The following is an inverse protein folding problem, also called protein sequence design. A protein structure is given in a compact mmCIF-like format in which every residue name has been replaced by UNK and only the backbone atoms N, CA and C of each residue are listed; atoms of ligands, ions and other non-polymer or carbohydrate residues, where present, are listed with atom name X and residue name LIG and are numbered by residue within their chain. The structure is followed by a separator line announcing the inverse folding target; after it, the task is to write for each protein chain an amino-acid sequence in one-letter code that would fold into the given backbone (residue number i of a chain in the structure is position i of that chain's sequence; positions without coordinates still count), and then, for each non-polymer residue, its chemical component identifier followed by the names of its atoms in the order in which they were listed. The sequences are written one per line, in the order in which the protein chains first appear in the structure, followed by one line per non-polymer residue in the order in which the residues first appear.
data_IF_270911354174
#
_entry.id   IF_270911354174
#
_cell.length_a   1.000
_cell.length_b   1.000
_cell.length_c   1.000
_cell.angle_alpha   90.00
_cell.angle_beta   90.00
_cell.angle_gamma   90.00
#
_symmetry.space_group_name_H-M   'P 1'
#
loop_
_entity.id
_entity.type
_entity.pdbx_description
1 polymer ?
#
# COMPACT_ATOMS: atom_id res chain seq x y z
N UNK A 1 -15.42 3.25 55.39
CA UNK A 1 -16.59 2.96 54.93
C UNK A 1 -16.84 4.60 54.17
N UNK A 2 -16.98 5.64 55.10
CA UNK A 2 -16.88 6.91 54.34
C UNK A 2 -16.14 7.46 53.68
N UNK A 3 -15.12 7.41 53.92
CA UNK A 3 -13.70 8.03 52.95
C UNK A 3 -13.62 6.81 51.57
N UNK A 4 -14.38 5.56 52.12
CA UNK A 4 -14.17 4.86 50.81
C UNK A 4 -14.93 4.57 49.78
N UNK A 5 -16.06 5.35 50.34
CA UNK A 5 -17.71 5.63 49.30
C UNK A 5 -16.94 7.37 48.53
N UNK A 6 -16.04 8.07 49.50
CA UNK A 6 -15.93 9.51 48.68
C UNK A 6 -14.95 9.15 47.66
N UNK A 7 -13.96 8.09 47.80
CA UNK A 7 -12.91 7.89 47.14
C UNK A 7 -13.44 7.23 45.40
N UNK A 8 -14.20 6.22 45.86
CA UNK A 8 -15.22 5.46 44.66
C UNK A 8 -15.90 6.36 44.35
N UNK A 9 -16.73 7.69 44.46
CA UNK A 9 -17.30 8.44 44.07
C UNK A 9 -16.40 9.57 43.15
N UNK A 10 -15.56 10.13 43.90
CA UNK A 10 -14.13 10.73 42.94
C UNK A 10 -13.53 9.67 41.64
N UNK A 11 -13.22 8.44 41.74
CA UNK A 11 -13.26 7.87 40.73
C UNK A 11 -13.83 7.69 39.63
N UNK A 12 -15.16 7.38 40.52
CA UNK A 12 -16.46 7.18 39.42
C UNK A 12 -17.05 8.41 38.32
N UNK A 13 -16.42 10.02 39.21
CA UNK A 13 -16.41 10.95 38.72
C UNK A 13 -15.63 11.43 37.38
N UNK A 14 -14.35 10.89 38.01
CA UNK A 14 -12.97 11.17 36.99
C UNK A 14 -13.25 9.85 35.66
N UNK A 15 -13.84 9.32 36.06
CA UNK A 15 -14.02 8.00 34.85
C UNK A 15 -15.30 8.49 33.81
N UNK A 16 -16.33 9.36 34.90
CA UNK A 16 -17.37 9.49 34.33
C UNK A 16 -16.64 10.91 33.14
N UNK A 17 -16.12 11.78 33.65
CA UNK A 17 -15.62 13.02 33.11
C UNK A 17 -13.97 12.56 32.08
N UNK A 18 -13.33 11.27 31.99
CA UNK A 18 -11.92 11.21 31.63
C UNK A 18 -12.07 10.10 30.72
N UNK A 19 -13.48 9.35 30.91
CA UNK A 19 -13.33 7.71 29.62
C UNK A 19 -13.93 8.57 28.52
N UNK A 20 -13.50 8.63 27.67
CA UNK A 20 -13.87 8.67 25.97
C UNK A 20 -13.93 7.17 25.14
N UNK A 21 -14.47 7.18 24.28
CA UNK A 21 -13.91 6.35 23.15
C UNK A 21 -12.43 5.77 22.66
N UNK A 22 -12.23 4.69 22.78
CA UNK A 22 -10.74 4.17 22.83
C UNK A 22 -10.18 5.40 21.06
N UNK A 23 -8.79 6.00 20.99
CA UNK A 23 -8.24 6.61 19.99
C UNK A 23 -6.67 6.09 20.14
N UNK A 24 -6.86 5.41 18.56
CA UNK A 24 -5.59 5.04 18.33
C UNK A 24 -4.54 5.88 18.08
N UNK A 25 -4.28 7.11 18.76
CA UNK A 25 -3.64 7.85 18.90
C UNK A 25 -3.24 8.56 20.08
N UNK A 26 -4.71 8.44 20.57
CA UNK A 26 -4.83 9.53 22.15
C UNK A 26 -4.87 8.72 23.28
N UNK A 27 -5.74 7.90 23.36
CA UNK A 27 -6.53 7.19 25.00
C UNK A 27 -5.99 5.79 24.83
N UNK A 28 -5.56 4.92 23.34
CA UNK A 28 -5.14 4.06 23.88
C UNK A 28 -3.89 3.99 24.63
N UNK A 29 -3.61 2.93 25.12
CA UNK A 29 -2.48 2.50 26.30
C UNK A 29 -1.40 2.58 25.36
N UNK A 30 -1.07 2.29 23.70
CA UNK A 30 -0.39 2.02 22.79
C UNK A 30 -0.24 2.52 21.45
N UNK A 31 0.77 3.44 21.04
CA UNK A 31 1.16 3.98 19.73
C UNK A 31 0.80 3.39 18.33
N UNK A 32 -0.20 2.87 18.59
CA UNK A 32 -0.82 1.64 17.45
C UNK A 32 -0.80 2.60 15.99
N UNK A 33 -1.36 4.22 16.13
CA UNK A 33 -1.06 4.98 14.66
C UNK A 33 0.58 5.07 14.14
N UNK A 34 1.06 5.33 15.00
CA UNK A 34 2.26 5.32 14.93
C UNK A 34 2.66 3.75 13.99
N UNK A 35 2.46 2.88 14.97
CA UNK A 35 2.73 1.39 14.38
C UNK A 35 2.11 1.15 13.16
N UNK A 36 0.81 1.58 12.81
CA UNK A 36 0.07 1.59 11.63
C UNK A 36 1.48 2.14 10.06
N UNK A 37 1.29 3.08 10.47
CA UNK A 37 2.03 3.92 9.71
C UNK A 37 3.74 3.73 9.52
N UNK A 38 4.34 3.55 10.48
CA UNK A 38 5.33 2.72 10.03
C UNK A 38 5.43 1.14 10.41
N UNK A 39 4.87 0.27 9.95
CA UNK A 39 4.61 -0.66 9.20
C UNK A 39 4.01 -0.80 8.16
N UNK A 40 3.54 -0.19 7.53
CA UNK A 40 3.15 0.31 6.24
C UNK A 40 4.22 0.63 5.48
N UNK A 41 5.04 1.80 6.21
CA UNK A 41 6.30 2.08 5.32
C UNK A 41 7.10 1.00 5.56
N UNK A 42 7.29 0.35 6.30
CA UNK A 42 8.59 -0.66 6.11
C UNK A 42 8.19 -1.86 5.29
N UNK A 43 6.79 -2.27 5.17
CA UNK A 43 6.41 -2.92 4.17
C UNK A 43 6.55 -2.32 2.55
N UNK A 44 6.27 -1.28 2.19
CA UNK A 44 6.32 -0.38 1.18
C UNK A 44 7.72 -0.61 0.75
N UNK A 45 8.59 -0.60 1.85
CA UNK A 45 10.17 -0.24 1.08
C UNK A 45 10.67 -1.56 1.25
N UNK A 46 10.61 -2.34 1.87
CA UNK A 46 10.93 -4.06 1.53
C UNK A 46 10.41 -4.51 0.02
N UNK A 47 9.23 -3.84 0.24
CA UNK A 47 8.35 -4.71 -1.70
C UNK A 47 9.58 -4.22 -2.89
N UNK A 48 10.27 -3.39 -2.42
CA UNK A 48 11.82 -3.16 -3.88
C UNK A 48 12.31 -4.33 -4.50
N UNK A 49 12.72 -4.53 -5.31
CA UNK A 49 13.42 -5.87 -6.11
C UNK A 49 14.33 -6.41 -5.44
N UNK A 50 14.59 -8.00 -5.11
CA UNK A 50 15.66 -8.40 -4.06
C UNK A 50 15.22 -8.51 -2.62
N UNK A 51 13.82 -7.80 -2.44
CA UNK A 51 13.25 -7.35 -0.88
C UNK A 51 12.95 -8.63 -0.47
N UNK A 52 11.13 -8.25 -0.24
CA UNK A 52 10.35 -8.89 0.24
C UNK A 52 9.98 -10.36 -0.76
N UNK A 53 9.25 -11.52 -0.47
CA UNK A 53 8.64 -12.73 -1.30
C UNK A 53 7.86 -12.80 -1.38
N UNK A 54 7.18 -13.29 -2.27
CA UNK A 54 5.66 -13.85 -2.38
C UNK A 54 5.84 -15.25 -2.40
N UNK A 55 4.67 -16.07 -2.01
CA UNK A 55 4.03 -17.32 -1.88
C UNK A 55 4.20 -17.97 -2.91
N UNK A 56 4.09 -17.26 -3.80
CA UNK A 56 4.37 -17.94 -5.80
C UNK A 56 5.66 -18.27 -6.17
N UNK A 57 5.91 -19.18 -5.88
CA UNK A 57 7.84 -19.53 -6.51
C UNK A 57 8.07 -18.52 -7.98
N UNK A 58 7.28 -19.08 -9.01
CA UNK A 58 7.49 -18.25 -10.30
C UNK A 58 7.27 -16.83 -10.22
N UNK A 59 6.41 -16.24 -9.23
CA UNK A 59 6.73 -14.41 -9.18
C UNK A 59 7.77 -14.24 -8.16
N UNK A 60 8.02 -15.33 -7.26
CA UNK A 60 9.30 -14.41 -6.72
C UNK A 60 10.11 -14.71 -7.37
N UNK A 61 10.62 -15.50 -8.30
CA UNK A 61 11.44 -15.82 -8.94
C UNK A 61 11.85 -14.52 -9.80
N UNK A 62 10.41 -13.91 -10.42
CA UNK A 62 10.15 -13.03 -11.34
C UNK A 62 10.29 -11.49 -10.88
N UNK A 63 10.22 -11.32 -9.52
CA UNK A 63 10.26 -10.23 -8.94
C UNK A 63 11.73 -9.68 -8.33
N UNK A 64 12.57 -11.07 -7.18
CA UNK A 64 13.51 -11.37 -6.67
C UNK A 64 14.87 -11.62 -7.76
N UNK A 65 15.19 -11.96 -8.09
CA UNK A 65 16.37 -12.85 -9.14
C UNK A 65 16.76 -11.99 -10.46
N UNK A 66 18.29 -11.72 -10.53
CA UNK A 66 18.62 -11.17 -11.73
C UNK A 66 17.42 -11.26 -13.22
N UNK A 67 17.27 -10.35 -13.66
CA UNK A 67 16.36 -10.04 -14.35
C UNK A 67 16.75 -11.01 -15.89
N UNK A 68 15.77 -11.77 -16.41
CA UNK A 68 16.91 -12.47 -17.24
C UNK A 68 16.47 -11.73 -18.64
N UNK A 69 16.42 -12.77 -19.90
CA UNK A 69 15.93 -12.10 -21.67
C UNK A 69 14.50 -11.84 -21.24
N UNK A 70 14.59 -10.51 -22.34
CA UNK A 70 12.83 -9.99 -22.58
C UNK A 70 12.17 -11.17 -22.85
N UNK A 71 12.34 -12.45 -23.78
CA UNK A 71 11.78 -13.25 -24.13
C UNK A 71 11.75 -14.64 -22.75
N UNK A 72 12.17 -14.60 -22.46
CA UNK A 72 11.97 -15.32 -20.74
C UNK A 72 11.18 -14.80 -19.97
N UNK A 73 11.22 -13.27 -19.80
CA UNK A 73 10.51 -12.40 -18.91
C UNK A 73 9.08 -12.23 -19.68
N UNK A 74 8.78 -12.37 -21.08
CA UNK A 74 7.54 -12.43 -21.24
C UNK A 74 6.80 -14.03 -21.14
N UNK A 75 7.67 -15.14 -20.98
CA UNK A 75 7.24 -16.56 -20.78
C UNK A 75 6.96 -16.56 -19.32
N UNK A 76 7.74 -15.86 -18.49
CA UNK A 76 7.44 -16.26 -16.77
C UNK A 76 6.36 -15.32 -17.06
N UNK A 77 5.50 -14.24 -17.29
CA UNK A 77 4.56 -13.34 -16.92
C UNK A 77 2.91 -14.38 -17.34
N UNK A 78 3.59 -14.94 -18.46
CA UNK A 78 2.48 -15.80 -19.52
C UNK A 78 2.40 -17.44 -18.29
N UNK A 79 3.24 -17.74 -17.43
CA UNK A 79 3.02 -18.46 -16.54
C UNK A 79 2.22 -18.47 -15.57
N UNK A 80 3.00 -16.63 -15.03
CA UNK A 80 1.97 -16.36 -13.85
C UNK A 80 0.92 -16.30 -14.05
N UNK A 81 0.20 -16.00 -14.85
CA UNK A 81 -1.11 -15.47 -15.33
C UNK A 81 -1.60 -16.53 -15.72
N UNK A 82 -1.45 -17.63 -16.47
CA UNK A 82 -1.97 -18.92 -16.88
C UNK A 82 -2.18 -20.21 -15.74
N UNK A 83 -1.40 -19.89 -14.44
CA UNK A 83 -1.15 -20.84 -12.93
C UNK A 83 -1.77 -19.80 -12.26
N UNK A 84 -2.39 -18.83 -12.43
CA UNK A 84 -2.57 -18.02 -10.97
C UNK A 84 -4.27 -17.06 -11.34
N UNK A 85 -4.05 -16.24 -12.53
CA UNK A 85 -5.42 -15.27 -12.57
C UNK A 85 -6.24 -15.48 -14.32
N UNK A 86 -5.97 -16.34 -14.50
CA UNK A 86 -7.08 -16.53 -15.94
C UNK A 86 -8.26 -15.98 -15.48
N UNK A 87 -9.06 -15.54 -16.29
CA UNK A 87 -10.39 -14.90 -16.28
C UNK A 87 -11.34 -16.45 -17.12
N UNK A 88 -12.58 -16.60 -16.36
CA UNK A 88 -13.62 -17.57 -17.10
C UNK A 88 -13.69 -17.63 -18.98
N UNK A 89 -13.40 -16.23 -19.36
CA UNK A 89 -13.33 -16.32 -20.58
C UNK A 89 -12.01 -16.61 -21.47
N UNK A 90 -10.94 -16.55 -20.98
CA UNK A 90 -9.74 -17.05 -21.46
C UNK A 90 -9.91 -18.76 -21.36
N UNK A 91 -10.32 -19.36 -20.21
CA UNK A 91 -10.68 -20.74 -20.11
C UNK A 91 -11.88 -21.20 -21.17
N UNK A 92 -12.72 -20.30 -21.43
CA UNK A 92 -13.72 -20.95 -22.39
C UNK A 92 -12.75 -20.48 -23.74
N UNK A 93 -11.94 -19.93 -24.33
CA UNK A 93 -11.48 -19.65 -25.57
C UNK A 93 -10.18 -20.59 -25.25
N UNK A 94 -9.78 -21.56 -24.48
CA UNK A 94 -9.04 -22.96 -24.19
C UNK A 94 -7.17 -22.27 -24.54
N UNK A 95 -6.72 -20.73 -23.51
CA UNK A 95 -5.67 -20.87 -23.64
C UNK A 95 -5.01 -21.56 -23.06
N UNK A 96 -4.02 -21.96 -23.28
CA UNK A 96 -3.02 -22.73 -22.56
C UNK A 96 -2.51 -22.84 -21.66
N UNK A 97 -2.51 -23.78 -20.85
CA UNK A 97 -2.23 -23.70 -19.09
C UNK A 97 -3.75 -23.29 -18.63
N UNK A 98 -4.10 -22.55 -18.56
CA UNK A 98 -5.37 -21.66 -18.13
C UNK A 98 -6.15 -22.70 -17.58
N UNK A 99 -6.52 -22.01 -16.49
CA UNK A 99 -7.50 -22.63 -15.40
C UNK A 99 -8.43 -21.69 -14.25
N UNK A 100 -9.78 -22.23 -14.18
CA UNK A 100 -10.48 -20.83 -13.67
C UNK A 100 -10.17 -20.42 -12.38
N UNK A 101 -9.46 -19.23 -12.16
CA UNK A 101 -9.06 -18.52 -10.76
C UNK A 101 -10.43 -17.89 -10.09
N UNK A 102 -9.81 -17.80 -8.87
CA UNK A 102 -10.26 -17.18 -7.50
C UNK A 102 -10.43 -15.77 -7.40
N UNK A 103 -9.02 -15.26 -8.58
CA UNK A 103 -8.14 -13.92 -8.84
C UNK A 103 -8.27 -13.88 -10.17
N UNK A 104 -9.43 -13.77 -11.01
CA UNK A 104 -9.03 -13.52 -12.25
C UNK A 104 -8.29 -12.21 -12.76
N UNK A 105 -7.94 -12.01 -13.32
CA UNK A 105 -7.03 -10.85 -14.03
C UNK A 105 -6.20 -10.35 -12.63
N UNK A 106 -5.88 -11.20 -11.32
CA UNK A 106 -5.19 -10.38 -10.38
C UNK A 106 -4.14 -10.11 -10.55
N UNK A 107 -3.44 -10.71 -12.18
CA UNK A 107 -2.31 -9.51 -12.39
C UNK A 107 -2.17 -8.52 -13.59
N UNK A 108 -3.40 -8.30 -13.84
CA UNK A 108 -3.77 -7.24 -15.00
C UNK A 108 -5.04 -6.38 -14.49
N UNK A 109 -5.47 -6.71 -13.41
CA UNK A 109 -6.79 -5.41 -12.79
C UNK A 109 -6.29 -5.01 -11.98
N UNK A 110 -6.48 -3.39 -11.82
CA UNK A 110 -5.63 -2.52 -10.94
C UNK A 110 -6.27 -2.36 -9.74
N UNK A 111 -7.72 -3.47 -9.54
CA UNK A 111 -8.75 -3.53 -8.67
C UNK A 111 -7.38 -4.46 -7.22
N UNK A 112 -6.66 -5.34 -7.87
CA UNK A 112 -5.69 -6.25 -7.05
C UNK A 112 -5.01 -5.13 -6.40
N UNK A 113 -4.45 -3.84 -6.66
CA UNK A 113 -4.00 -2.93 -5.39
C UNK A 113 -5.52 -2.04 -5.00
N UNK A 114 -5.89 -1.75 -5.47
CA UNK A 114 -6.73 -0.78 -4.81
C UNK A 114 -8.33 -1.86 -3.69
N UNK A 115 -8.08 -2.65 -4.08
CA UNK A 115 -9.42 -3.25 -3.42
C UNK A 115 -9.31 -4.58 -2.92
N UNK A 116 -8.38 -4.92 -3.44
CA UNK A 116 -7.80 -6.43 -3.13
C UNK A 116 -8.55 -7.60 -4.62
N UNK A 117 -7.23 -8.18 -4.98
CA UNK A 117 -7.66 -9.21 -5.98
C UNK A 117 -8.81 -10.45 -5.60
N UNK A 118 -9.61 -10.67 -6.98
CA UNK A 118 -10.99 -11.64 -6.57
C UNK A 118 -11.75 -11.83 -7.66
N UNK A 119 -12.83 -12.22 -7.51
CA UNK A 119 -13.94 -12.37 -8.46
C UNK A 119 -14.56 -10.96 -8.83
N UNK A 120 -14.78 -11.03 -10.36
CA UNK A 120 -15.79 -9.72 -10.20
C UNK A 120 -17.03 -9.37 -9.49
N UNK A 121 -16.91 -7.92 -9.12
CA UNK A 121 -18.15 -7.35 -7.95
C UNK A 121 -17.58 -7.45 -6.66
N UNK A 122 -16.70 -8.40 -6.32
CA UNK A 122 -16.34 -8.25 -4.91
C UNK A 122 -15.96 -6.91 -4.14
N UNK A 123 -16.91 -7.09 -2.40
CA UNK A 123 -16.44 -5.60 -2.18
C UNK A 123 -14.91 -5.19 -1.90
N UNK A 124 -14.31 -4.78 -0.97
CA UNK A 124 -13.40 -4.13 -1.08
C UNK A 124 -12.47 -4.37 0.32
N UNK A 125 -11.63 -5.29 0.18
CA UNK A 125 -10.57 -5.50 1.69
C UNK A 125 -9.74 -4.85 1.58
N UNK A 126 -9.96 -3.94 2.39
CA UNK A 126 -8.53 -3.15 2.98
C UNK A 126 -7.70 -3.38 4.07
N UNK A 127 -7.48 -5.02 4.25
CA UNK A 127 -6.31 -5.93 4.68
C UNK A 127 -6.60 -6.89 3.63
N UNK A 128 -5.44 -7.26 3.50
CA UNK A 128 -5.26 -8.50 2.13
C UNK A 128 -4.67 -9.48 2.89
N UNK A 129 -5.11 -10.60 2.57
CA UNK A 129 -5.04 -11.52 2.28
C UNK A 129 -3.25 -12.36 1.30
N UNK A 130 -2.62 -13.23 1.68
CA UNK A 130 -1.25 -13.23 1.33
C UNK A 130 -1.25 -13.33 -0.02
N UNK A 131 -2.26 -14.17 -0.65
CA UNK A 131 -2.78 -14.11 -2.04
C UNK A 131 -3.08 -12.98 -3.01
N UNK A 132 -3.65 -11.78 -2.55
CA UNK A 132 -4.19 -10.79 -2.94
C UNK A 132 -2.78 -9.89 -2.65
N UNK A 133 -2.33 -9.91 -1.76
CA UNK A 133 -0.67 -9.42 -1.97
C UNK A 133 0.06 -9.46 -3.14
N UNK A 134 0.32 -11.06 -3.09
CA UNK A 134 0.78 -11.99 -4.45
C UNK A 134 0.41 -11.31 -5.58
N UNK A 135 -1.09 -11.22 -5.66
CA UNK A 135 -1.56 -10.91 -6.61
C UNK A 135 -1.27 -9.39 -7.37
N UNK A 136 -1.64 -8.52 -5.71
CA UNK A 136 -1.31 -7.14 -6.32
C UNK A 136 0.51 -7.18 -6.93
N UNK A 137 0.76 -7.43 -6.14
CA UNK A 137 2.55 -7.44 -6.41
C UNK A 137 2.93 -8.00 -8.05
N UNK A 138 2.13 -9.01 -8.35
CA UNK A 138 2.09 -9.26 -9.66
C UNK A 138 1.47 -8.38 -11.00
N UNK A 139 0.34 -7.79 -10.26
CA UNK A 139 -0.15 -6.81 -11.50
C UNK A 139 0.90 -5.43 -11.34
N UNK A 140 1.56 -5.14 -10.05
CA UNK A 140 2.74 -3.96 -9.90
C UNK A 140 4.01 -3.98 -10.84
N UNK A 141 4.01 -5.45 -11.38
CA UNK A 141 5.14 -5.79 -12.00
C UNK A 141 4.60 -5.79 -13.75
N UNK A 142 3.13 -6.05 -13.78
CA UNK A 142 2.76 -6.35 -14.98
C UNK A 142 2.69 -4.60 -15.68
N UNK A 143 2.24 -3.60 -14.89
CA UNK A 143 2.22 -2.59 -15.15
C UNK A 143 3.31 -1.77 -15.20
N UNK A 144 4.10 -1.80 -14.57
CA UNK A 144 5.48 -1.09 -14.13
C UNK A 144 6.27 -1.48 -15.34
N UNK A 145 6.97 -2.76 -15.29
CA UNK A 145 8.00 -3.25 -15.20
C UNK A 145 8.09 -4.94 -15.61
N UNK A 146 7.53 -5.76 -16.99
CA UNK A 146 7.33 -6.92 -16.84
C UNK A 146 8.08 -7.08 -18.00
N UNK A 147 9.44 -6.42 -18.09
CA UNK A 147 10.49 -6.67 -18.80
C UNK A 147 12.03 -6.11 -18.78
N UNK A 148 12.22 -6.28 -17.49
CA UNK A 148 13.19 -5.53 -16.73
C UNK A 148 14.81 -5.57 -17.87
N UNK A 149 15.60 -4.74 -17.90
CA UNK A 149 16.75 -4.65 -18.76
C UNK A 149 17.59 -5.96 -18.03
N UNK A 150 17.80 -6.95 -19.38
CA UNK A 150 18.38 -8.05 -18.79
C UNK A 150 19.96 -7.84 -17.75
N UNK A 151 19.94 -8.78 -17.09
CA UNK A 151 21.37 -8.55 -16.08
C UNK A 151 22.52 -9.31 -17.38
N UNK A 152 23.56 -8.75 -17.32
CA UNK A 152 24.85 -9.28 -17.47
C UNK A 152 25.87 -9.91 -17.06
N UNK A 153 26.58 -10.67 -17.19
CA UNK A 153 27.46 -11.45 -16.37
C UNK A 153 28.71 -10.55 -15.89
N UNK A 154 29.13 -11.84 -14.88
CA UNK A 154 30.57 -10.74 -14.20
C UNK A 154 31.69 -10.86 -15.42
N UNK A 155 31.73 -11.22 -16.45
CA UNK A 155 32.61 -10.88 -17.86
C UNK A 155 32.30 -9.71 -18.49
N UNK A 156 31.08 -9.59 -18.79
CA UNK A 156 30.33 -8.74 -19.52
C UNK A 156 30.66 -7.48 -18.87
N UNK A 157 30.15 -7.49 -17.46
CA UNK A 157 30.26 -6.61 -16.81
C UNK A 157 31.70 -5.92 -16.43
N UNK A 158 32.50 -6.54 -16.15
CA UNK A 158 34.23 -5.99 -16.33
C UNK A 158 34.65 -5.31 -17.92
N UNK A 159 33.96 -5.00 -18.88
CA UNK A 159 34.03 -4.80 -20.01
C UNK A 159 33.92 -2.73 -19.90
N UNK A 160 34.32 -2.10 -21.08
CA UNK A 160 34.02 -0.60 -20.99
C UNK A 160 32.61 -0.35 -20.94
N UNK A 161 31.83 -1.40 -22.10
CA UNK A 161 30.75 -1.00 -22.90
C UNK A 161 29.63 -2.15 -21.27
N UNK A 162 30.10 -3.30 -21.14
CA UNK A 162 29.24 -3.46 -20.00
C UNK A 162 29.30 -2.28 -18.55
N UNK A 163 30.19 -1.66 -18.34
CA UNK A 163 30.19 -0.31 -17.04
C UNK A 163 29.20 0.66 -18.10
N UNK A 164 29.52 0.74 -19.25
CA UNK A 164 28.33 1.69 -19.58
C UNK A 164 26.86 1.41 -19.21
N UNK A 165 26.43 -0.35 -19.82
CA UNK A 165 25.27 -0.60 -19.69
C UNK A 165 24.46 -0.82 -18.30
N UNK A 166 25.91 -1.33 -17.28
CA UNK A 166 25.07 -1.08 -15.83
C UNK A 166 24.51 0.05 -15.35
N UNK A 167 25.87 1.49 -15.94
CA UNK A 167 25.12 2.90 -15.83
C UNK A 167 23.73 3.36 -16.28
N UNK A 168 23.39 2.73 -17.69
CA UNK A 168 22.16 3.22 -17.98
C UNK A 168 21.22 2.34 -17.20
N UNK A 169 21.30 0.89 -16.63
CA UNK A 169 20.32 0.09 -16.07
C UNK A 169 20.10 0.71 -14.54
N UNK A 170 21.42 1.50 -14.27
CA UNK A 170 20.64 1.90 -12.77
C UNK A 170 19.79 3.52 -13.30
N UNK A 171 20.49 3.99 -14.44
CA UNK A 171 19.44 5.25 -15.01
C UNK A 171 17.50 4.99 -14.76
N UNK A 172 17.57 4.05 -15.24
CA UNK A 172 16.38 2.71 -15.62
C UNK A 172 16.11 2.55 -14.60
N UNK A 173 16.75 2.13 -13.62
CA UNK A 173 16.14 1.76 -12.26
C UNK A 173 15.51 2.89 -11.20
N UNK A 174 16.13 3.61 -11.37
CA UNK A 174 15.69 5.03 -10.47
C UNK A 174 13.97 5.61 -11.12
N UNK A 175 14.41 6.07 -12.51
CA UNK A 175 12.91 5.90 -12.94
C UNK A 175 11.70 5.05 -12.33
N UNK A 176 11.82 3.86 -12.64
CA UNK A 176 11.17 2.74 -12.45
C UNK A 176 11.01 2.52 -11.08
N UNK A 177 11.68 2.73 -9.97
CA UNK A 177 11.53 3.06 -8.92
C UNK A 177 10.72 4.08 -8.57
N UNK A 178 10.19 5.19 -8.95
CA UNK A 178 9.32 6.24 -8.77
C UNK A 178 8.24 6.20 -9.26
N UNK A 179 8.22 5.38 -10.07
CA UNK A 179 7.15 4.94 -10.77
C UNK A 179 5.90 4.04 -9.85
N UNK A 180 7.03 3.18 -9.53
CA UNK A 180 6.19 1.95 -8.65
C UNK A 180 5.94 1.93 -7.24
N UNK A 181 6.68 3.12 -6.40
CA UNK A 181 6.44 3.55 -5.00
C UNK A 181 5.27 3.68 -4.64
N UNK A 182 4.00 4.59 -5.57
CA UNK A 182 2.66 4.55 -4.87
C UNK A 182 2.25 3.10 -4.60
N UNK A 183 2.43 2.34 -5.59
CA UNK A 183 1.81 1.03 -5.84
C UNK A 183 2.14 -0.06 -4.36
N UNK A 184 3.51 0.59 -4.49
CA UNK A 184 4.59 -0.50 -3.10
C UNK A 184 3.85 0.21 -1.53
N UNK A 185 3.06 1.54 -1.67
CA UNK A 185 2.72 2.11 -0.19
C UNK A 185 1.62 1.61 -0.55
N UNK A 186 0.86 1.73 -1.19
CA UNK A 186 -0.83 1.32 -1.23
C UNK A 186 -1.03 -0.40 -1.07
N UNK A 187 -0.03 -1.06 -1.57
CA UNK A 187 0.53 -2.72 -1.34
C UNK A 187 0.15 -2.89 0.61
N UNK A 188 1.66 -1.84 1.00
CA UNK A 188 2.10 -2.29 2.23
C UNK A 188 1.19 -1.79 3.02
N UNK A 189 0.18 -0.33 2.53
CA UNK A 189 -0.74 0.44 3.74
C UNK A 189 -2.03 -1.12 3.69
N UNK A 190 -1.97 -2.27 2.86
CA UNK A 190 -2.96 -3.27 3.15
C UNK A 190 -2.81 -4.41 3.73
N UNK A 191 -1.43 -4.37 4.32
CA UNK A 191 -0.75 -5.41 5.03
C UNK A 191 -0.97 -5.03 7.16
N UNK A 192 -1.46 -6.24 7.60
CA UNK A 192 -1.71 -6.12 8.81
C UNK A 192 -0.16 -5.54 9.58
N UNK A 193 -0.56 -4.67 10.10
CA UNK A 193 0.43 -4.21 11.12
C UNK A 193 0.35 -4.67 12.69
N UNK A 194 1.74 -4.63 13.49
CA UNK A 194 1.72 -4.55 15.05
C UNK A 194 1.28 -4.42 15.46
N UNK A 195 0.59 -4.92 16.66
CA UNK A 195 0.08 -4.30 17.79
C UNK A 195 -1.75 -4.26 17.31
N UNK A 196 -2.11 -4.55 15.94
CA UNK A 196 -3.24 -4.49 15.12
C UNK A 196 -4.21 -5.27 15.56
N UNK A 197 -4.20 -6.84 16.00
CA UNK A 197 -4.81 -7.46 17.10
C UNK A 197 -5.60 -6.63 18.76
N UNK A 198 -4.50 -6.67 19.45
CA UNK A 198 -4.68 -5.53 20.61
C UNK A 198 -5.64 -4.02 20.39
N UNK A 199 -5.00 -3.57 19.49
CA UNK A 199 -6.62 -2.18 18.83
C UNK A 199 -7.35 -2.79 18.44
N UNK A 200 -8.10 -4.26 17.93
CA UNK A 200 -9.35 -4.32 17.55
C UNK A 200 -10.15 -5.12 18.81
N UNK A 201 -9.27 -5.33 20.16
CA UNK A 201 -9.93 -5.51 21.33
C UNK A 201 -10.22 -4.77 22.23
N UNK A 202 -9.01 -3.35 22.21
CA UNK A 202 -9.43 -2.50 22.29
C UNK A 202 -11.13 -1.41 21.91
N UNK A 203 -10.86 -1.34 20.70
CA UNK A 203 -11.81 -0.90 19.95
C UNK A 203 -13.28 -1.30 20.01
N UNK A 204 -13.38 -3.05 20.42
CA UNK A 204 -14.36 -3.12 20.99
C UNK A 204 -15.07 -3.09 22.37
N UNK A 205 -14.31 -2.85 22.93
CA UNK A 205 -14.78 -2.48 23.85
C UNK A 205 -16.45 -1.18 24.23
N UNK A 206 -16.10 -0.74 23.23
CA UNK A 206 -17.14 0.40 22.81
C UNK A 206 -18.28 -0.28 21.73
N UNK A 207 -19.63 -0.39 22.14
CA UNK A 207 -20.99 -0.79 21.58
C UNK A 207 -21.04 -0.45 20.04
N UNK A 208 -20.93 0.95 20.05
CA UNK A 208 -20.89 1.42 18.30
C UNK A 208 -19.71 0.87 17.67
N UNK A 209 -18.66 0.84 18.17
CA UNK A 209 -17.48 0.66 17.53
C UNK A 209 -17.31 -0.97 17.18
N UNK A 210 -18.08 -1.63 18.17
CA UNK A 210 -17.97 -3.09 17.82
C UNK A 210 -18.74 -3.24 16.95
N UNK A 211 -19.73 -3.01 17.03
CA UNK A 211 -21.02 -3.10 15.66
C UNK A 211 -20.98 -2.65 14.29
N UNK A 212 -19.75 -1.74 14.48
CA UNK A 212 -19.47 -0.86 13.04
C UNK A 212 -18.84 -1.42 12.34
N UNK A 213 -17.33 -2.16 13.59
CA UNK A 213 -16.66 -3.11 12.87
C UNK A 213 -16.91 -4.68 12.22
N UNK A 214 -18.12 -4.98 13.11
CA UNK A 214 -18.57 -6.38 12.95
C UNK A 214 -19.10 -6.33 11.25
N UNK A 215 -20.35 -4.99 11.56
CA UNK A 215 -20.60 -4.46 9.71
C UNK A 215 -19.53 -4.33 8.78
N UNK A 216 -18.75 -3.64 8.66
CA UNK A 216 -18.09 -3.10 7.84
C UNK A 216 -16.60 -3.28 7.41
N UNK A 217 -16.11 -4.38 8.63
CA UNK A 217 -14.77 -4.62 8.70
C UNK A 217 -14.65 -5.47 6.91
N UNK A 218 -13.20 -5.04 6.40
CA UNK A 218 -13.23 -6.40 5.58
C UNK A 218 -12.89 -8.28 6.31
N UNK A 219 -13.34 -9.28 5.41
CA UNK A 219 -13.37 -10.16 5.88
C UNK A 219 -12.49 -10.77 6.26
N UNK A 220 -11.14 -10.69 6.22
CA UNK A 220 -9.39 -10.72 6.43
C UNK A 220 -9.69 -10.47 7.66
N UNK A 221 -9.94 -8.87 7.95
CA UNK A 221 -9.43 -8.51 9.23
C UNK A 221 -10.75 -9.16 10.33
N UNK A 222 -12.02 -9.27 10.05
CA UNK A 222 -12.97 -10.12 10.86
C UNK A 222 -12.30 -11.72 11.11
N UNK A 223 -12.19 -12.47 10.49
CA UNK A 223 -11.19 -13.62 10.22
C UNK A 223 -10.02 -13.90 11.41
N UNK A 224 -8.90 -12.60 10.74
CA UNK A 224 -7.70 -12.43 11.30
C UNK A 224 -7.90 -12.00 12.66
N UNK A 225 -8.37 -11.71 13.02
CA UNK A 225 -8.28 -10.65 14.52
C UNK A 225 -7.30 -9.55 14.02
N UNK A 226 -6.56 -9.08 13.08
CA UNK A 226 -5.99 -8.29 12.50
C UNK A 226 -6.20 -7.37 11.84
N UNK A 227 -5.43 -6.27 11.49
CA UNK A 227 -5.79 -5.32 10.63
C UNK A 227 -5.14 -4.13 10.19
N UNK A 228 -4.86 -3.91 8.63
CA UNK A 228 -4.42 -2.70 8.09
C UNK A 228 -4.17 -1.83 8.36
N UNK A 229 -3.31 -0.33 8.06
CA UNK A 229 -3.33 0.59 8.13
C UNK A 229 -4.43 1.48 7.63
N UNK A 230 -4.92 1.09 6.19
CA UNK A 230 -5.65 0.95 5.23
C UNK A 230 -7.46 1.12 5.74
N UNK A 231 -7.36 -0.09 7.09
CA UNK A 231 -8.27 -0.82 7.52
C UNK A 231 -8.73 0.30 8.55
N UNK A 232 -7.78 0.51 9.45
CA UNK A 232 -7.98 1.43 10.44
C UNK A 232 -8.31 2.40 10.31
N UNK A 233 -7.31 3.42 8.71
CA UNK A 233 -7.71 4.08 8.83
C UNK A 233 -9.95 5.03 8.09
N UNK A 234 -10.18 3.55 7.25
CA UNK A 234 -11.72 3.57 7.34
C UNK A 234 -12.48 3.41 8.43
N UNK A 235 -11.48 2.99 9.06
CA UNK A 235 -12.64 2.53 10.43
C UNK A 235 -12.34 3.85 11.28
N UNK A 236 -11.89 4.83 11.24
CA UNK A 236 -11.69 5.94 12.27
C UNK A 236 -12.26 6.61 11.50
N UNK A 237 -12.18 7.23 9.82
CA UNK A 237 -13.45 8.01 9.53
C UNK A 237 -14.78 7.72 9.46
N UNK A 238 -15.29 6.28 9.48
CA UNK A 238 -16.81 5.57 9.37
C UNK A 238 -16.69 5.37 10.27
N UNK A 239 -16.10 5.06 11.53
CA UNK A 239 -17.04 4.96 13.01
C UNK A 239 -17.57 6.17 13.73
N UNK A 240 -17.21 7.34 12.99
CA UNK A 240 -18.43 8.64 13.52
C UNK A 240 -19.06 9.21 12.27
N UNK A 241 -18.80 9.37 11.00
CA UNK A 241 -19.80 9.35 10.35
C UNK A 241 -20.45 8.50 9.70
N UNK A 242 -20.20 7.66 9.36
CA UNK A 242 -21.13 6.30 8.80
C UNK A 242 -21.96 5.60 9.70
N UNK A 243 -21.71 6.19 11.22
CA UNK A 243 -22.26 4.80 12.20
C UNK A 243 -23.00 6.03 13.12
N UNK A 244 -24.32 5.24 12.78
CA UNK A 244 -25.78 5.79 13.64
C UNK A 244 -25.81 5.56 14.83
N UNK A 245 -25.14 4.39 15.70
CA UNK A 245 -24.54 4.38 16.69
C UNK A 245 -23.74 5.13 17.65
N UNK A 246 -23.03 5.49 16.74
CA UNK A 246 -22.28 6.77 17.45
C UNK A 246 -22.69 7.61 17.53
N UNK A 247 -23.67 8.12 16.72
CA UNK A 247 -24.05 9.68 16.96
C UNK A 247 -25.56 9.34 18.14
N UNK A 248 -26.38 8.26 18.65
CA UNK A 248 -27.17 8.00 19.57
C UNK A 248 -26.21 8.05 20.63
N UNK A 249 -25.09 7.05 20.80
CA UNK A 249 -24.28 7.40 22.23
C UNK A 249 -24.08 8.94 22.51
N UNK A 250 -23.64 9.27 21.08
CA UNK A 250 -23.03 10.81 21.31
C UNK A 250 -23.87 11.67 21.72
N UNK A 251 -25.05 11.69 21.53
CA UNK A 251 -26.05 12.46 21.87
C UNK A 251 -26.97 12.37 22.74
N UNK A 252 -26.81 11.16 23.04
CA UNK A 252 -27.30 10.60 24.96
C UNK A 252 -26.60 10.70 26.13
N UNK A 253 -25.02 10.86 25.71
CA UNK A 253 -24.24 11.41 26.63
C UNK A 253 -24.00 13.18 26.95
N UNK A 254 -24.72 13.95 26.43
CA UNK A 254 -25.02 15.46 26.46
C UNK A 254 -23.92 16.45 27.14
N UNK A 255 -22.72 15.58 27.88
CA UNK A 255 -21.62 16.10 28.60
C UNK A 255 -20.53 17.03 27.46
N UNK A 256 -20.70 18.66 27.29
CA UNK A 256 -20.14 19.25 26.67
C UNK A 256 -18.02 18.89 26.65
N UNK A 257 -18.12 18.64 27.87
CA UNK A 257 -16.60 17.96 27.69
C UNK A 257 -15.91 16.87 27.08
N UNK A 258 -17.21 15.78 27.16
CA UNK A 258 -16.78 14.84 26.05
C UNK A 258 -17.12 14.97 25.17
N UNK A 259 -18.35 15.90 24.35
CA UNK A 259 -18.17 16.68 23.01
C UNK A 259 -17.24 17.82 22.53
N UNK A 260 -16.44 17.97 23.37
CA UNK A 260 -15.45 18.87 23.45
C UNK A 260 -14.10 17.22 23.05
N UNK A 261 -13.63 16.78 23.56
CA UNK A 261 -12.41 16.01 23.47
C UNK A 261 -12.63 15.25 22.11
N UNK A 262 -14.00 14.86 21.86
CA UNK A 262 -14.54 14.00 20.63
C UNK A 262 -14.23 15.08 18.92
N UNK A 263 -14.20 16.04 19.26
CA UNK A 263 -14.28 17.59 18.39
C UNK A 263 -12.55 17.51 18.03
N UNK A 264 -11.73 17.35 19.25
CA UNK A 264 -10.60 17.41 19.46
C UNK A 264 -9.52 16.04 18.34
N UNK A 265 -10.01 15.18 18.76
CA UNK A 265 -10.06 13.68 18.06
C UNK A 265 -10.44 13.63 16.72
N UNK A 266 -11.09 14.23 16.48
CA UNK A 266 -11.92 14.36 15.14
C UNK A 266 -10.65 15.11 13.83
N UNK A 267 -10.49 16.81 14.94
CA UNK A 267 -9.41 17.47 14.26
C UNK A 267 -8.26 16.89 13.81
N UNK A 268 -7.65 16.46 14.76
CA UNK A 268 -6.42 15.53 15.26
C UNK A 268 -6.44 14.68 13.84
N UNK A 269 -6.97 13.94 13.76
CA UNK A 269 -7.56 12.95 12.32
C UNK A 269 -7.26 13.69 10.97
N UNK A 270 -8.37 14.59 10.82
CA UNK A 270 -8.29 15.44 9.46
C UNK A 270 -7.42 16.32 9.43
N UNK A 271 -5.76 16.67 10.72
CA UNK A 271 -4.60 16.81 10.13
C UNK A 271 -3.84 15.93 9.88
N UNK A 272 -4.33 14.85 9.99
CA UNK A 272 -3.19 13.87 9.58
C UNK A 272 -3.42 13.34 8.10
N UNK A 273 -5.05 13.33 7.57
CA UNK A 273 -5.72 13.04 6.38
C UNK A 273 -4.82 14.32 5.75
N UNK A 274 -4.95 15.24 5.82
CA UNK A 274 -4.61 16.67 5.38
C UNK A 274 -2.74 16.38 5.26
N UNK A 275 -1.98 15.96 6.12
CA UNK A 275 -0.75 15.62 5.47
C UNK A 275 -0.12 14.25 5.05
N UNK A 276 -0.78 13.53 4.76
CA UNK A 276 -1.49 12.39 4.12
C UNK A 276 -1.44 12.86 2.81
N UNK A 277 -2.46 13.77 2.07
CA UNK A 277 -2.35 14.45 0.95
C UNK A 277 -1.26 15.04 0.61
N UNK A 278 -0.98 15.39 1.57
CA UNK A 278 0.75 16.38 1.24
C UNK A 278 1.77 15.60 0.73
N UNK A 279 1.88 14.30 1.63
CA UNK A 279 2.75 13.41 1.11
C UNK A 279 2.15 12.83 -0.39
N UNK A 280 1.22 12.58 -0.92
CA UNK A 280 0.90 11.97 -1.92
C UNK A 280 1.24 13.14 -3.23
N UNK A 281 0.97 14.66 -2.39
CA UNK A 281 1.07 15.50 -3.82
C UNK A 281 2.48 15.55 -3.94
N UNK A 282 3.74 15.47 -2.57
CA UNK A 282 4.75 15.33 -2.95
C UNK A 282 5.15 14.09 -3.78
N UNK A 283 4.90 12.93 -4.18
CA UNK A 283 5.10 12.02 -4.81
C UNK A 283 4.87 12.34 -5.80
N UNK A 284 3.80 13.22 -6.64
CA UNK A 284 3.15 13.38 -7.71
C UNK A 284 4.06 14.27 -7.86
N UNK A 285 4.07 15.48 -7.87
CA UNK A 285 5.11 16.66 -7.98
C UNK A 285 6.63 15.42 -8.07
N UNK A 286 6.64 15.09 -7.41
CA UNK A 286 8.30 14.13 -7.79
C UNK A 286 8.33 13.50 -9.10
N UNK A 287 7.05 12.99 -9.52
CA UNK A 287 7.03 12.10 -10.95
C UNK A 287 6.57 12.85 -11.49
N UNK A 288 6.37 14.10 -11.99
CA UNK A 288 5.97 15.53 -12.59
C UNK A 288 7.50 15.69 -13.14
N UNK A 289 8.37 16.06 -11.88
CA UNK A 289 10.21 16.57 -12.44
C UNK A 289 10.23 15.72 -13.05
N UNK A 290 10.28 14.13 -12.73
CA UNK A 290 11.16 13.12 -13.90
C UNK A 290 10.27 13.01 -15.05
N UNK A 291 8.86 13.15 -15.39
CA UNK A 291 8.52 13.33 -16.83
C UNK A 291 8.86 14.37 -17.46
N UNK A 292 9.06 15.96 -17.00
CA UNK A 292 9.62 16.68 -17.23
C UNK A 292 11.27 16.71 -17.84
N UNK A 293 11.84 15.73 -16.72
CA UNK A 293 13.42 15.44 -17.19
C UNK A 293 13.43 14.62 -18.06
N UNK A 294 12.79 13.47 -18.28
CA UNK A 294 12.68 12.94 -19.22
C UNK A 294 12.61 13.15 -20.71
N UNK A 295 11.42 14.38 -20.70
CA UNK A 295 11.21 15.06 -21.87
C UNK A 295 12.14 15.43 -23.02
N UNK A 296 12.99 16.64 -21.62
CA UNK A 296 13.44 17.58 -22.13
C UNK A 296 15.23 16.89 -22.51
N UNK A 297 15.21 15.36 -21.82
CA UNK A 297 16.75 14.63 -22.36
C UNK A 297 15.85 14.16 -24.06
N UNK A 298 14.58 13.91 -24.24
CA UNK A 298 14.43 13.47 -25.37
C UNK A 298 14.72 14.61 -26.81
N UNK A 299 14.03 15.41 -26.11
CA UNK A 299 14.54 17.03 -27.29
C UNK A 299 15.83 17.76 -26.74
N UNK A 300 16.15 18.51 -26.05
CA UNK A 300 17.05 19.21 -26.25
C UNK A 300 18.20 18.68 -25.78
N UNK A 301 18.29 17.76 -25.02
CA UNK A 301 19.65 17.41 -24.80
C UNK A 301 20.54 16.40 -26.19
N UNK A 302 19.16 15.64 -27.02
CA UNK A 302 19.63 15.73 -28.54
C UNK A 302 20.40 16.73 -29.59
N UNK A 303 19.19 17.83 -29.36
CA UNK A 303 20.11 19.05 -30.04
C UNK A 303 21.37 19.62 -29.20
N UNK A 304 21.56 19.51 -28.23
CA UNK A 304 23.00 19.99 -27.89
C UNK A 304 24.13 19.03 -28.23
N UNK A 305 23.83 17.84 -28.16
CA UNK A 305 24.96 17.09 -28.42
C UNK A 305 24.86 17.12 -29.73
N UNK A 306 24.19 17.08 -30.68
CA UNK A 306 23.95 17.45 -32.20
C UNK A 306 25.26 18.51 -32.40
N UNK A 307 24.77 19.81 -31.92
CA UNK A 307 25.60 20.81 -31.70
C UNK A 307 27.56 20.51 -31.45
N UNK A 308 27.46 19.99 -30.53
CA UNK A 308 28.39 19.84 -29.80
C UNK A 308 29.38 18.63 -30.74
N UNK A 309 29.00 18.31 -31.74
CA UNK A 309 29.40 17.27 -32.71
C UNK A 309 29.79 18.15 -33.85
N UNK A 310 29.25 19.21 -33.86
CA UNK A 310 29.53 20.05 -34.97
C UNK A 310 30.56 20.95 -34.53
N UNK A 311 30.75 20.96 -33.45
CA UNK A 311 31.61 22.39 -32.81
C UNK A 311 33.19 21.26 -33.11
N UNK A 312 32.87 20.09 -32.33
CA UNK A 312 34.34 19.18 -32.49
C UNK A 312 34.96 18.47 -33.99
N UNK A 313 33.66 18.65 -35.41
CA UNK A 313 34.26 18.44 -36.13
C UNK A 313 34.77 20.10 -37.16
N UNK A 314 34.11 21.33 -36.95
CA UNK A 314 35.13 22.09 -37.05
C UNK A 314 36.07 22.57 -36.37
N UNK A 315 36.49 22.43 -35.20
CA UNK A 315 37.71 22.75 -34.67
C UNK A 315 38.53 21.16 -34.85
N UNK A 316 38.82 20.57 -35.75
CA UNK A 316 39.37 19.55 -36.00
C UNK A 316 40.10 20.06 -37.42
N UNK A 317 39.78 21.22 -38.03
CA UNK A 317 40.65 21.51 -39.11
C UNK A 317 41.39 22.77 -38.67
#
# INVERSE_FOLDING_TARGET
MALEVQRQQEMDQVARETELPIDPCATSSSNYAVQAVSGAASVSSSLRPGGAHVSYTPLDKALNSPAPSVEASRRASASIHADNYCTPLEVQLGYPGCKASQMPDGDADVDSVFIGAGVPGKGVDLTFTQQQQDAARAYARMSIDPQPPESINKAEAGTEAGKLYIAMQKAYQANMSSAIKPMNDLIGSRQPFNGSAQLIQELKQSDAAAQYFNATASSVAKSTGTMSLAELEDFEAGRRWKNPYWHIEFGAVADPTKLLRELLFATAFQVYQTHEHVEAQRQTNLLLGQLLAANERGTDRTAIETQLQRVRATNAR
#
